data_IF_499085852227
#
_entry.id   IF_499085852227
#
_cell.length_a   1.000
_cell.length_b   1.000
_cell.length_c   1.000
_cell.angle_alpha   90.00
_cell.angle_beta   90.00
_cell.angle_gamma   90.00
#
_symmetry.space_group_name_H-M   'P 1'
#
loop_
_entity.id
_entity.type
_entity.pdbx_description
1 polymer ?
#
# COMPACT_ATOMS: atom_id res chain seq x y z
N UNK A 1 16.21 -14.51 -13.20
CA UNK A 1 15.18 -13.75 -12.30
C UNK A 1 15.57 -12.94 -11.14
N UNK A 2 15.23 -11.97 -10.99
CA UNK A 2 15.87 -11.02 -9.47
C UNK A 2 14.67 -10.81 -8.88
N UNK A 3 15.04 -10.74 -7.78
CA UNK A 3 14.12 -10.71 -6.64
C UNK A 3 13.68 -9.07 -6.29
N UNK A 4 12.67 -8.83 -6.26
CA UNK A 4 12.05 -7.63 -6.42
C UNK A 4 11.26 -7.31 -5.17
N UNK A 5 10.53 -8.24 -4.38
CA UNK A 5 10.28 -8.42 -2.81
C UNK A 5 10.20 -9.64 -2.11
N UNK A 6 10.70 -9.29 -0.50
CA UNK A 6 10.70 -10.96 0.04
C UNK A 6 9.93 -10.43 1.69
N UNK A 7 9.06 -11.21 1.91
CA UNK A 7 8.09 -10.65 2.69
C UNK A 7 7.62 -11.89 3.85
N UNK A 8 6.72 -11.67 4.80
CA UNK A 8 6.33 -12.76 5.55
C UNK A 8 5.00 -13.68 4.51
N UNK A 9 4.44 -12.97 3.57
CA UNK A 9 3.49 -14.20 2.73
C UNK A 9 4.64 -14.67 1.26
N UNK A 10 5.90 -14.67 1.35
CA UNK A 10 6.44 -14.81 0.46
C UNK A 10 7.42 -14.23 -0.45
N UNK A 11 7.94 -14.64 -2.22
CA UNK A 11 8.91 -13.35 -2.57
C UNK A 11 7.80 -13.35 -3.87
N UNK A 12 8.56 -12.15 -4.58
CA UNK A 12 8.06 -11.01 -5.92
C UNK A 12 9.33 -11.30 -6.66
N UNK A 13 9.51 -12.12 -7.58
CA UNK A 13 10.29 -12.01 -8.82
C UNK A 13 9.58 -11.44 -10.02
N UNK A 14 10.57 -10.48 -10.55
CA UNK A 14 10.73 -10.30 -12.39
C UNK A 14 11.05 -11.26 -12.90
N UNK A 15 10.01 -11.59 -13.97
CA UNK A 15 10.32 -12.43 -14.58
C UNK A 15 9.68 -11.86 -16.35
N UNK A 16 10.25 -12.54 -17.25
CA UNK A 16 10.66 -12.21 -18.92
C UNK A 16 9.05 -13.55 -18.78
N UNK A 17 7.87 -13.13 -19.58
CA UNK A 17 6.78 -14.18 -20.10
C UNK A 17 7.09 -14.30 -21.24
N UNK A 18 7.86 -15.12 -21.33
CA UNK A 18 8.12 -15.78 -23.05
C UNK A 18 7.41 -16.07 -24.25
N UNK A 19 6.37 -15.82 -23.44
CA UNK A 19 4.78 -15.77 -24.41
C UNK A 19 4.75 -14.42 -25.31
N UNK A 20 4.28 -13.55 -24.16
CA UNK A 20 4.17 -11.92 -24.64
C UNK A 20 5.51 -11.50 -25.09
N UNK A 21 6.63 -12.28 -24.32
CA UNK A 21 7.96 -10.95 -24.19
C UNK A 21 7.86 -10.04 -23.49
N UNK A 22 7.16 -9.96 -22.48
CA UNK A 22 7.05 -8.67 -21.61
C UNK A 22 7.11 -9.23 -20.50
N UNK A 23 7.90 -7.90 -19.59
CA UNK A 23 8.18 -8.56 -17.91
C UNK A 23 7.43 -8.08 -17.23
N UNK A 24 6.82 -9.55 -16.18
CA UNK A 24 5.84 -9.10 -15.39
C UNK A 24 6.53 -9.69 -13.88
N UNK A 25 5.77 -9.46 -12.99
CA UNK A 25 6.27 -9.57 -11.67
C UNK A 25 5.14 -10.68 -10.91
N UNK A 26 5.82 -11.74 -10.56
CA UNK A 26 5.55 -12.65 -10.41
C UNK A 26 5.23 -12.77 -8.60
N UNK A 27 4.54 -12.83 -7.77
CA UNK A 27 4.23 -13.55 -6.73
C UNK A 27 3.68 -14.89 -5.62
N UNK A 28 4.95 -15.26 -5.67
CA UNK A 28 4.98 -16.87 -5.22
C UNK A 28 4.83 -16.44 -4.00
N UNK A 29 3.31 -17.46 -3.42
CA UNK A 29 2.82 -17.51 -1.99
C UNK A 29 3.35 -18.73 -1.26
N UNK A 30 4.11 -18.34 0.13
CA UNK A 30 4.48 -19.13 0.68
C UNK A 30 3.23 -20.41 0.71
N UNK A 31 3.90 -21.78 0.77
CA UNK A 31 2.86 -23.47 0.73
C UNK A 31 2.80 -22.97 1.96
N UNK A 32 2.04 -22.60 3.13
CA UNK A 32 1.45 -22.69 3.99
C UNK A 32 -0.02 -22.34 3.77
N UNK A 33 -0.77 -23.47 4.46
CA UNK A 33 -2.75 -23.24 4.37
C UNK A 33 -2.98 -21.68 4.97
N UNK A 34 -2.16 -21.14 6.01
CA UNK A 34 -2.95 -19.44 6.06
C UNK A 34 -2.49 -18.73 4.93
N UNK A 35 -1.16 -18.88 4.52
CA UNK A 35 -1.47 -17.73 3.51
C UNK A 35 -1.83 -17.74 2.30
N UNK A 36 -1.90 -19.63 1.85
CA UNK A 36 -2.54 -20.02 0.60
C UNK A 36 -4.21 -19.34 0.61
N UNK A 37 -4.72 -19.96 1.87
CA UNK A 37 -6.34 -19.27 1.57
C UNK A 37 -6.52 -17.39 1.82
N UNK A 38 -5.21 -16.88 2.41
CA UNK A 38 -5.29 -15.40 2.50
C UNK A 38 -5.06 -14.99 0.98
N UNK A 39 -4.36 -15.46 0.00
CA UNK A 39 -4.10 -15.47 -1.45
C UNK A 39 -5.23 -15.44 -2.27
N UNK A 40 -5.80 -16.34 -1.82
CA UNK A 40 -6.89 -16.94 -2.37
C UNK A 40 -8.47 -15.11 -2.24
N UNK A 41 -8.06 -14.67 -1.28
CA UNK A 41 -9.36 -13.98 -0.74
C UNK A 41 -8.68 -12.60 -1.68
N UNK A 42 -6.97 -12.33 -1.31
CA UNK A 42 -6.21 -11.28 -2.11
C UNK A 42 -6.79 -11.61 -3.47
N UNK A 43 -6.75 -12.18 -4.40
CA UNK A 43 -7.03 -12.86 -5.71
C UNK A 43 -8.68 -12.45 -6.18
N UNK A 44 -9.52 -13.34 -4.92
CA UNK A 44 -10.67 -12.51 -5.49
C UNK A 44 -11.36 -10.81 -5.64
N UNK A 45 -10.53 -10.28 -4.69
CA UNK A 45 -10.55 -8.79 -5.22
C UNK A 45 -10.08 -8.21 -5.55
N UNK A 46 -8.90 -8.46 -5.79
CA UNK A 46 -8.13 -7.86 -7.44
C UNK A 46 -9.06 -8.27 -8.54
N UNK A 47 -9.80 -9.78 -8.72
CA UNK A 47 -10.67 -9.41 -9.77
C UNK A 47 -11.67 -8.92 -9.98
N UNK A 48 -12.01 -8.78 -8.65
CA UNK A 48 -13.42 -7.76 -8.58
C UNK A 48 -12.56 -6.63 -9.15
N UNK A 49 -11.74 -5.99 -8.78
CA UNK A 49 -11.11 -4.60 -8.84
C UNK A 49 -10.94 -4.68 -10.26
N UNK A 50 -10.15 -5.59 -11.24
CA UNK A 50 -9.84 -5.49 -12.28
C UNK A 50 -11.37 -5.02 -13.49
N UNK A 51 -12.44 -5.80 -12.83
CA UNK A 51 -13.59 -5.56 -13.46
C UNK A 51 -14.30 -4.63 -13.34
N UNK A 52 -13.77 -3.67 -12.26
CA UNK A 52 -14.64 -2.28 -11.95
C UNK A 52 -14.03 -1.01 -12.38
N UNK A 53 -12.81 -1.93 -12.89
CA UNK A 53 -11.58 -0.53 -13.11
C UNK A 53 -11.10 -0.47 -14.79
N UNK A 54 -11.68 -1.01 -15.65
CA UNK A 54 -11.11 -1.65 -17.23
C UNK A 54 -10.61 -1.00 -18.04
N UNK A 55 -11.12 0.70 -17.44
CA UNK A 55 -10.09 1.78 -18.03
C UNK A 55 -8.65 1.99 -17.34
N UNK A 56 -8.30 1.36 -16.27
CA UNK A 56 -7.43 1.63 -15.23
C UNK A 56 -7.10 3.13 -15.04
N UNK A 57 -8.20 3.50 -14.14
CA UNK A 57 -7.69 4.97 -13.53
C UNK A 57 -8.05 5.00 -12.34
N UNK A 58 -8.34 4.08 -11.74
CA UNK A 58 -8.35 4.16 -9.81
C UNK A 58 -6.87 3.80 -9.44
N UNK A 59 -5.75 4.09 -10.19
CA UNK A 59 -4.44 3.94 -10.15
C UNK A 59 -4.26 2.32 -8.87
N UNK A 60 -5.13 0.98 -9.25
CA UNK A 60 -4.45 0.13 -8.51
C UNK A 60 -4.15 -1.17 -9.34
N UNK A 61 -3.14 -2.00 -9.13
CA UNK A 61 -2.31 -3.24 -9.51
C UNK A 61 -3.05 -3.96 -10.29
N UNK A 62 -3.36 -4.10 -11.59
CA UNK A 62 -3.48 -5.00 -12.37
C UNK A 62 -2.71 -6.30 -12.09
N UNK A 63 -4.03 -7.37 -11.99
CA UNK A 63 -3.46 -9.21 -11.75
C UNK A 63 -3.78 -9.36 -13.08
N UNK A 64 -2.60 -10.29 -13.98
CA UNK A 64 -2.61 -10.46 -15.35
C UNK A 64 -3.72 -11.84 -15.32
N UNK A 65 -3.06 -12.64 -14.18
CA UNK A 65 -2.86 -14.58 -14.25
C UNK A 65 -2.55 -14.76 -12.71
N UNK A 66 -3.14 -16.38 -12.43
CA UNK A 66 -2.46 -16.90 -11.65
C UNK A 66 -2.72 -18.40 -11.82
N UNK A 67 -1.20 -18.99 -11.33
CA UNK A 67 -1.42 -20.44 -11.53
C UNK A 67 -0.56 -21.67 -9.98
N UNK A 68 -0.37 -22.50 -10.31
CA UNK A 68 -0.11 -23.52 -8.96
C UNK A 68 1.22 -23.96 -10.12
N UNK A 69 2.64 -23.87 -9.31
CA UNK A 69 3.77 -23.94 -9.65
C UNK A 69 4.34 -24.81 -8.93
N UNK A 70 4.56 -26.15 -8.23
CA UNK A 70 5.61 -26.93 -7.43
C UNK A 70 5.17 -26.34 -6.45
N UNK A 71 3.59 -26.69 -5.98
CA UNK A 71 2.33 -26.64 -4.44
C UNK A 71 3.15 -25.29 -4.39
N UNK A 72 2.89 -24.42 -5.26
CA UNK A 72 2.96 -22.75 -4.53
C UNK A 72 2.27 -22.17 -5.84
N UNK A 73 1.09 -21.56 -5.01
CA UNK A 73 0.14 -19.92 -5.96
C UNK A 73 0.93 -19.41 -6.49
N UNK A 74 0.94 -18.83 -7.43
CA UNK A 74 1.95 -17.92 -8.25
C UNK A 74 0.50 -17.15 -8.81
N UNK A 75 1.06 -15.63 -8.37
CA UNK A 75 0.12 -14.27 -8.66
C UNK A 75 0.69 -13.38 -9.83
N UNK A 76 0.63 -13.36 -11.06
CA UNK A 76 0.98 -12.72 -11.81
C UNK A 76 0.45 -11.52 -12.30
N UNK A 77 1.04 -10.19 -11.72
CA UNK A 77 1.06 -8.47 -12.18
C UNK A 77 2.09 -8.49 -12.99
N UNK A 78 1.28 -6.91 -13.68
CA UNK A 78 2.01 -5.83 -14.62
C UNK A 78 3.43 -5.34 -13.47
N UNK A 79 4.41 -5.58 -14.15
CA UNK A 79 5.70 -5.14 -13.34
C UNK A 79 5.72 -3.24 -13.30
N UNK A 80 5.69 -3.35 -12.35
CA UNK A 80 5.78 -1.74 -11.78
C UNK A 80 7.49 -1.48 -11.62
N UNK A 81 7.69 0.24 -11.28
CA UNK A 81 8.83 0.76 -10.37
C UNK A 81 8.91 0.41 -9.24
N UNK A 82 9.92 1.85 -8.73
CA UNK A 82 10.61 1.56 -6.84
C UNK A 82 8.84 2.16 -6.46
N UNK A 83 9.23 1.38 -5.03
CA UNK A 83 7.63 2.44 -4.16
C UNK A 83 8.61 3.34 -3.16
N UNK A 84 7.33 3.76 -3.07
CA UNK A 84 7.55 5.41 -2.31
C UNK A 84 8.59 5.48 -1.54
N UNK A 85 8.51 4.42 -0.79
CA UNK A 85 9.52 4.15 0.30
C UNK A 85 10.79 4.82 -0.30
N UNK A 86 11.31 3.45 -1.26
CA UNK A 86 12.90 3.54 -2.07
C UNK A 86 12.91 5.01 -2.45
N UNK A 87 11.43 5.56 -3.44
CA UNK A 87 11.35 7.20 -3.85
C UNK A 87 12.21 7.98 -2.60
N UNK A 88 11.55 8.19 -1.72
CA UNK A 88 12.09 8.96 -0.45
C UNK A 88 13.36 9.04 -0.29
N UNK A 89 13.41 7.61 0.26
CA UNK A 89 15.22 7.44 0.01
C UNK A 89 16.11 8.16 -0.80
N UNK A 90 15.44 7.73 -2.37
CA UNK A 90 16.48 8.34 -3.32
C UNK A 90 16.54 9.54 -3.37
N UNK A 91 15.88 10.25 -2.86
CA UNK A 91 15.96 11.86 -2.59
C UNK A 91 16.77 12.26 -1.75
N UNK A 92 17.29 11.69 -0.93
CA UNK A 92 18.01 12.16 0.27
C UNK A 92 17.28 12.11 1.76
N UNK A 93 15.98 11.68 2.15
CA UNK A 93 15.40 12.04 2.94
C UNK A 93 15.08 13.52 2.82
N UNK A 94 15.05 14.20 1.63
CA UNK A 94 14.34 15.51 1.45
C UNK A 94 12.76 15.35 0.84
N UNK A 95 12.34 16.63 1.54
CA UNK A 95 10.68 16.56 1.21
C UNK A 95 10.69 16.65 -0.14
N UNK A 96 9.40 16.28 -0.22
CA UNK A 96 8.74 16.81 -1.79
C UNK A 96 8.02 18.25 -1.58
N UNK A 97 7.74 18.66 -2.81
CA UNK A 97 7.41 19.68 -3.09
C UNK A 97 5.94 19.69 -2.90
N UNK A 98 4.63 20.49 -2.20
CA UNK A 98 3.58 20.15 -2.16
C UNK A 98 3.05 19.87 -3.68
N UNK A 99 3.01 20.23 -5.04
CA UNK A 99 2.83 20.35 -6.00
C UNK A 99 2.86 18.96 -5.93
N UNK A 100 3.71 18.09 -6.02
CA UNK A 100 3.82 16.32 -6.17
C UNK A 100 3.53 15.80 -5.10
N UNK A 101 3.03 16.22 -4.06
CA UNK A 101 2.67 15.89 -3.29
C UNK A 101 1.25 15.45 -3.41
N UNK A 102 0.64 16.68 -3.53
CA UNK A 102 -0.74 17.00 -4.34
C UNK A 102 -1.33 16.31 -5.62
N UNK A 103 -0.30 15.72 -6.66
CA UNK A 103 -0.50 14.76 -7.32
C UNK A 103 -0.55 13.10 -6.80
N UNK A 104 0.28 12.89 -5.91
CA UNK A 104 0.26 11.36 -5.15
C UNK A 104 -1.00 11.59 -4.53
N UNK A 105 -1.87 12.14 -3.65
CA UNK A 105 -2.91 12.56 -3.03
C UNK A 105 -4.11 12.53 -3.78
N UNK A 106 -4.40 13.00 -4.71
CA UNK A 106 -5.48 13.04 -6.01
C UNK A 106 -4.87 11.49 -6.44
N UNK A 107 -4.15 10.69 -6.94
CA UNK A 107 -4.12 9.24 -7.22
C UNK A 107 -4.38 8.39 -6.22
N UNK A 108 -4.34 8.75 -4.63
CA UNK A 108 -4.03 7.85 -3.43
C UNK A 108 -5.64 7.66 -3.40
N UNK A 109 -6.59 9.02 -3.56
CA UNK A 109 -7.79 8.94 -2.88
C UNK A 109 -8.69 8.63 -4.73
N UNK A 110 -8.26 8.16 -5.78
CA UNK A 110 -8.80 7.75 -6.91
C UNK A 110 -8.79 6.18 -6.35
N UNK A 111 -8.08 5.78 -6.10
CA UNK A 111 -7.52 4.18 -5.53
C UNK A 111 -8.75 4.14 -4.50
N UNK A 112 -8.84 5.24 -2.82
CA UNK A 112 -9.20 5.00 -2.46
C UNK A 112 -11.05 5.18 -2.52
N UNK A 113 -11.38 6.05 -3.33
CA UNK A 113 -12.80 6.39 -3.90
C UNK A 113 -13.22 4.62 -4.38
N UNK A 114 -12.61 4.06 -5.23
CA UNK A 114 -12.97 2.43 -5.44
C UNK A 114 -13.20 1.52 -4.38
N UNK A 115 -12.33 1.47 -3.50
CA UNK A 115 -12.22 0.53 -2.82
C UNK A 115 -13.42 1.01 -1.81
N UNK A 116 -13.74 2.55 -1.26
CA UNK A 116 -15.00 3.07 -0.89
C UNK A 116 -16.29 2.62 -1.14
N UNK A 117 -16.51 2.94 -2.74
CA UNK A 117 -17.69 2.21 -3.43
C UNK A 117 -17.68 0.61 -3.08
N UNK A 118 -16.97 0.25 -2.92
CA UNK A 118 -17.19 -1.37 -2.95
C UNK A 118 -17.15 -2.02 -2.09
N UNK A 119 -16.59 -1.56 -0.29
CA UNK A 119 -16.88 -1.83 0.57
C UNK A 119 -15.68 -2.68 0.79
N UNK A 120 -14.61 -1.87 0.18
CA UNK A 120 -13.03 -2.95 0.93
C UNK A 120 -12.41 -2.32 1.54
N UNK A 121 -11.71 -2.58 2.78
CA UNK A 121 -10.56 -2.06 3.17
C UNK A 121 -9.38 -2.68 2.83
N UNK A 122 -8.66 -1.69 3.07
CA UNK A 122 -6.81 -2.54 2.36
C UNK A 122 -6.40 -2.89 3.43
N UNK A 123 -6.53 -2.42 4.59
CA UNK A 123 -5.61 -2.68 5.89
C UNK A 123 -4.37 -2.77 5.76
N UNK A 124 -3.59 -1.81 4.92
CA UNK A 124 -2.01 -2.11 4.90
C UNK A 124 -1.42 -1.17 4.29
N UNK A 125 -2.20 -0.20 3.76
CA UNK A 125 -1.69 1.10 3.27
C UNK A 125 -0.08 2.14 3.32
N UNK A 126 0.78 2.08 2.81
CA UNK A 126 1.95 2.40 3.50
C UNK A 126 2.92 2.63 1.93
N UNK A 127 3.77 3.46 2.37
CA UNK A 127 4.87 3.96 1.25
C UNK A 127 5.50 2.78 0.24
N UNK A 128 5.77 1.51 0.86
CA UNK A 128 6.34 0.41 0.66
C UNK A 128 4.98 -0.21 -0.42
N UNK A 129 3.80 -0.21 -0.12
CA UNK A 129 2.87 -0.91 -1.05
C UNK A 129 2.00 0.38 -1.99
N UNK A 130 2.83 1.25 -2.23
CA UNK A 130 2.61 2.29 -3.02
C UNK A 130 3.80 2.43 -4.17
N UNK A 131 3.46 2.10 -5.55
CA UNK A 131 4.84 1.99 -6.47
C UNK A 131 4.41 2.89 -7.81
N UNK A 132 5.24 3.72 -8.02
CA UNK A 132 5.74 4.53 -9.51
C UNK A 132 5.30 3.54 -10.65
N UNK A 133 4.92 4.08 -11.86
CA UNK A 133 4.35 3.01 -12.79
C UNK A 133 5.68 3.69 -13.59
N UNK A 134 6.52 4.12 -13.59
CA UNK A 134 7.73 4.35 -14.55
C UNK A 134 8.68 5.44 -13.55
N UNK A 135 10.17 5.31 -13.28
CA UNK A 135 11.14 5.95 -12.68
C UNK A 135 10.95 7.29 -12.72
N UNK A 136 10.59 8.04 -13.99
CA UNK A 136 10.70 8.96 -13.86
C UNK A 136 9.45 9.78 -14.19
N UNK A 137 7.98 9.11 -14.00
CA UNK A 137 6.63 10.03 -13.98
C UNK A 137 6.39 9.64 -12.58
N UNK A 138 5.33 10.40 -12.17
CA UNK A 138 4.30 11.05 -11.19
C UNK A 138 3.50 10.14 -10.55
N UNK A 139 3.27 9.05 -11.76
CA UNK A 139 2.17 7.73 -11.67
C UNK A 139 1.92 6.87 -10.88
N UNK A 140 1.41 6.38 -9.90
CA UNK A 140 1.57 5.52 -8.48
C UNK A 140 0.41 4.38 -9.31
N UNK A 141 0.45 3.38 -8.69
CA UNK A 141 -0.23 2.14 -8.65
C UNK A 141 0.32 1.84 -7.13
N UNK A 142 -1.33 1.15 -6.09
CA UNK A 142 -1.10 0.93 -5.23
C UNK A 142 -1.17 -0.75 -5.43
N UNK A 143 -0.45 -1.57 -4.46
CA UNK A 143 -0.17 -3.02 -4.29
C UNK A 143 -1.20 -3.61 -3.16
N UNK A 144 -0.82 -4.82 -2.84
CA UNK A 144 -0.43 -5.71 -2.30
C UNK A 144 -2.05 -5.53 -1.16
N UNK A 145 -2.95 -6.44 -1.80
CA UNK A 145 -4.30 -6.41 -1.53
C UNK A 145 -4.42 -7.76 -0.58
N UNK A 146 -3.14 -8.50 0.09
CA UNK A 146 -2.56 -9.38 0.77
C UNK A 146 -3.68 -9.17 2.41
N UNK A 147 -3.91 -8.43 2.90
CA UNK A 147 -4.62 -7.77 4.27
C UNK A 147 -5.75 -7.41 4.19
N UNK A 148 -5.98 -7.23 3.05
CA UNK A 148 -7.69 -6.45 2.76
C UNK A 148 -8.76 -7.29 2.51
N UNK A 149 -9.56 -7.04 3.37
CA UNK A 149 -10.93 -7.26 3.57
C UNK A 149 -12.41 -6.64 2.88
N UNK A 150 -13.19 -7.48 2.77
CA UNK A 150 -14.52 -6.27 2.62
C UNK A 150 -15.33 -6.13 4.16
N UNK A 151 -15.78 -4.98 4.02
CA UNK A 151 -16.12 -4.39 5.23
C UNK A 151 -17.29 -5.16 6.61
N UNK A 152 -17.72 -6.14 5.90
CA UNK A 152 -18.88 -7.15 6.36
C UNK A 152 -17.82 -8.23 6.55
N UNK A 153 -16.54 -8.77 6.34
CA UNK A 153 -16.28 -9.96 6.63
C UNK A 153 -14.57 -9.51 7.59
N UNK A 154 -14.67 -8.83 8.06
CA UNK A 154 -13.36 -8.22 9.32
C UNK A 154 -13.46 -9.05 10.33
N UNK A 155 -11.87 -9.99 9.71
CA UNK A 155 -11.60 -11.06 10.70
C UNK A 155 -10.26 -10.93 12.08
N UNK A 156 -9.94 -9.89 11.57
CA UNK A 156 -8.82 -9.69 11.97
C UNK A 156 -8.60 -8.05 12.94
N UNK A 157 -8.26 -8.22 14.52
CA UNK A 157 -8.33 -6.79 15.22
C UNK A 157 -6.39 -6.42 15.10
N UNK A 158 -5.44 -7.15 14.88
CA UNK A 158 -4.43 -6.47 14.58
C UNK A 158 -3.63 -6.72 13.32
N UNK A 159 -4.16 -5.51 12.46
CA UNK A 159 -3.58 -4.99 11.04
C UNK A 159 -3.16 -3.97 10.96
N UNK A 160 -2.90 -3.23 9.58
CA UNK A 160 -2.46 -1.67 9.58
C UNK A 160 -0.37 -1.98 9.89
N UNK A 161 0.42 -1.77 9.06
CA UNK A 161 1.68 -1.12 9.42
C UNK A 161 1.87 -0.63 10.77
N UNK A 162 2.84 -0.50 11.74
CA UNK A 162 2.62 0.21 13.02
C UNK A 162 2.31 1.67 12.73
N UNK A 163 3.66 2.51 12.27
CA UNK A 163 3.48 3.96 11.89
C UNK A 163 2.02 4.36 11.05
N UNK A 164 1.60 3.86 10.09
CA UNK A 164 0.54 3.98 9.45
C UNK A 164 -1.04 3.31 10.40
N UNK A 165 -0.54 2.57 11.03
CA UNK A 165 -2.10 1.79 12.29
C UNK A 165 -3.19 3.17 12.87
N UNK A 166 -4.56 2.83 12.37
CA UNK A 166 -5.35 3.95 12.75
C UNK A 166 -5.29 3.82 14.38
N UNK A 167 -6.13 4.90 15.13
CA UNK A 167 -6.18 5.24 16.69
C UNK A 167 -7.29 3.85 16.96
N UNK A 168 -8.52 3.63 15.82
CA UNK A 168 -9.60 2.80 16.11
C UNK A 168 -8.67 1.42 16.45
N UNK A 169 -7.66 0.79 15.35
CA UNK A 169 -7.00 -0.48 15.27
C UNK A 169 -6.27 -0.42 16.54
N UNK A 170 -5.63 0.68 16.95
CA UNK A 170 -4.99 0.91 18.49
C UNK A 170 -5.85 -0.11 19.71
N UNK A 171 -6.59 0.80 19.69
CA UNK A 171 -7.95 0.38 20.47
C UNK A 171 -8.35 -0.85 20.46
N UNK A 172 -8.58 -1.41 19.97
CA UNK A 172 -9.24 -2.60 19.84
C UNK A 172 -10.99 -2.35 19.18
N UNK A 173 -10.99 -1.20 19.05
CA UNK A 173 -12.50 -0.90 18.71
C UNK A 173 -13.15 -1.26 17.18
N UNK A 174 -14.16 -1.50 16.40
CA UNK A 174 -15.05 -1.79 15.61
C UNK A 174 -14.21 -0.68 14.89
N UNK A 175 -13.86 -1.13 13.47
CA UNK A 175 -13.14 -0.15 12.44
C UNK A 175 -13.61 -0.83 11.14
N UNK A 176 -13.50 0.51 9.62
CA UNK A 176 -13.84 0.46 9.01
C UNK A 176 -12.81 1.43 7.48
N UNK A 177 -13.75 1.44 6.46
CA UNK A 177 -12.82 2.03 5.03
C UNK A 177 -11.72 3.36 6.00
N UNK A 178 -12.37 3.75 7.02
CA UNK A 178 -11.77 5.29 7.32
C UNK A 178 -9.93 4.62 7.95
N UNK A 179 -9.75 3.60 8.02
CA UNK A 179 -8.27 3.37 8.79
C UNK A 179 -7.67 3.46 7.36
N UNK A 180 -8.24 3.35 6.21
CA UNK A 180 -7.09 3.64 5.15
C UNK A 180 -6.66 5.05 4.69
N UNK A 181 -7.77 6.11 5.44
CA UNK A 181 -7.40 7.84 5.30
C UNK A 181 -6.70 8.27 5.97
N UNK A 182 -6.51 7.17 7.54
CA UNK A 182 -5.54 7.44 8.64
C UNK A 182 -4.76 7.47 7.53
N UNK A 183 -3.92 6.33 7.22
CA UNK A 183 -2.78 6.05 6.68
C UNK A 183 -2.49 6.74 5.73
N UNK A 184 -3.01 7.18 4.48
CA UNK A 184 -2.83 7.92 3.37
C UNK A 184 -2.75 9.32 4.07
N UNK A 185 -2.92 9.89 5.46
CA UNK A 185 -2.54 11.00 6.36
C UNK A 185 -0.98 10.54 6.73
N UNK A 186 -0.76 9.81 7.33
CA UNK A 186 0.61 9.19 7.69
C UNK A 186 1.30 9.49 5.97
N UNK A 187 1.04 8.73 5.20
CA UNK A 187 1.83 8.62 4.00
C UNK A 187 1.79 10.34 3.21
N UNK A 188 1.09 11.19 3.34
CA UNK A 188 1.58 12.51 3.28
C UNK A 188 2.25 13.57 3.70
N UNK A 189 2.18 13.12 4.96
CA UNK A 189 2.76 13.58 6.18
C UNK A 189 4.22 12.97 6.04
N UNK A 190 4.75 12.04 6.08
CA UNK A 190 6.23 11.29 5.25
C UNK A 190 6.54 11.90 4.13
N UNK A 191 6.36 11.98 3.44
CA UNK A 191 5.97 12.51 2.16
C UNK A 191 6.74 14.74 1.97
N UNK A 192 5.71 15.33 2.84
CA UNK A 192 6.18 16.33 3.22
C UNK A 192 7.26 16.73 4.10
N UNK A 193 7.61 16.06 5.40
CA UNK A 193 7.93 16.57 6.72
C UNK A 193 8.91 15.46 6.45
N UNK A 194 9.70 14.79 5.69
CA UNK A 194 10.71 13.45 5.96
C UNK A 194 10.88 12.93 7.83
N UNK A 195 9.74 12.63 8.06
CA UNK A 195 9.88 12.11 9.23
C UNK A 195 10.53 10.45 8.64
N UNK A 196 11.65 10.21 8.79
CA UNK A 196 12.24 8.81 9.17
C UNK A 196 11.95 7.73 10.07
N UNK A 197 11.30 6.73 10.19
CA UNK A 197 10.51 5.75 10.95
C UNK A 197 11.57 5.93 12.12
N UNK A 198 12.79 6.22 11.64
CA UNK A 198 14.06 6.89 12.64
C UNK A 198 13.95 7.54 13.32
N UNK A 199 12.81 9.00 13.83
CA UNK A 199 12.75 9.84 14.02
C UNK A 199 13.18 9.64 15.80
N UNK A 200 14.04 10.36 16.06
CA UNK A 200 14.10 10.00 17.87
C UNK A 200 14.14 11.95 18.63
N UNK A 201 13.90 12.14 19.16
CA UNK A 201 13.43 13.42 19.57
C UNK A 201 14.89 13.79 20.27
N UNK A 202 15.61 15.00 20.10
CA UNK A 202 16.93 15.25 21.26
C UNK A 202 16.71 15.11 22.33
N UNK A 203 17.17 14.20 22.60
CA UNK A 203 17.04 13.22 23.55
C UNK A 203 17.38 11.18 23.51
N UNK A 204 17.51 11.25 21.80
CA UNK A 204 17.49 9.79 21.47
C UNK A 204 16.56 8.47 21.84
N UNK A 205 15.07 8.83 22.62
CA UNK A 205 14.21 7.91 22.64
C UNK A 205 13.95 7.38 21.44
N UNK A 206 13.12 6.58 20.86
CA UNK A 206 12.65 5.46 20.01
C UNK A 206 11.14 6.39 19.91
N UNK A 207 10.77 7.09 19.03
CA UNK A 207 9.53 7.78 19.11
C UNK A 207 8.32 6.67 18.98
N UNK A 208 7.32 6.26 19.89
CA UNK A 208 6.28 5.69 20.43
C UNK A 208 4.87 5.79 19.57
N UNK A 209 3.84 5.12 18.67
CA UNK A 209 3.26 5.25 18.53
C UNK A 209 2.18 6.62 18.57
N UNK A 210 1.75 6.87 20.11
CA UNK A 210 1.31 7.70 20.50
C UNK A 210 1.87 9.37 20.38
N UNK A 211 2.84 9.34 20.37
CA UNK A 211 4.14 10.51 20.34
C UNK A 211 3.41 10.69 18.69
N UNK A 212 3.42 10.12 17.45
CA UNK A 212 3.57 10.01 16.37
C UNK A 212 2.08 10.77 15.96
N UNK A 213 0.85 10.23 16.55
CA UNK A 213 -0.42 10.34 16.34
C UNK A 213 -0.86 11.87 17.23
N UNK A 214 -0.26 12.01 17.80
CA UNK A 214 -0.37 12.90 18.73
C UNK A 214 0.62 14.20 18.10
N UNK A 215 1.91 14.14 17.23
CA UNK A 215 2.75 15.10 16.97
C UNK A 215 1.91 15.38 15.33
N UNK A 216 1.35 14.44 14.69
CA UNK A 216 0.27 15.14 13.58
C UNK A 216 -0.56 15.80 13.84
N UNK A 217 -1.67 15.11 14.87
CA UNK A 217 -2.36 15.92 15.50
C UNK A 217 -2.41 17.33 15.95
N UNK A 218 -0.99 17.93 16.64
CA UNK A 218 -0.42 19.18 17.28
C UNK A 218 -0.33 20.42 16.23
N UNK A 219 0.29 19.72 14.64
CA UNK A 219 0.52 20.78 14.36
C UNK A 219 -0.64 20.69 13.19
N UNK A 220 -0.89 22.05 12.85
CA UNK A 220 -1.74 22.69 12.11
C UNK A 220 -2.15 22.47 10.88
N UNK A 221 -1.73 21.07 10.63
CA UNK A 221 -2.13 20.66 8.78
C UNK A 221 -3.73 20.52 8.56
N UNK A 222 -4.47 20.45 9.93
CA UNK A 222 -5.82 20.38 9.42
C UNK A 222 -6.44 21.63 8.71
N UNK A 223 -5.98 22.89 8.06
CA UNK A 223 -6.35 24.09 7.59
C UNK A 223 -6.48 24.38 6.41
N UNK A 224 -5.49 22.89 5.67
CA UNK A 224 -4.80 23.88 4.59
C UNK A 224 -5.47 22.49 3.57
N UNK A 225 -5.94 21.22 3.80
CA UNK A 225 -5.43 20.24 2.50
C UNK A 225 -7.10 19.87 2.54
N UNK A 226 -7.95 20.20 3.70
CA UNK A 226 -9.46 19.23 3.48
C UNK A 226 -10.31 20.03 2.64
N UNK A 227 -9.86 21.53 2.16
CA UNK A 227 -10.62 22.73 1.37
C UNK A 227 -9.80 22.61 -0.27
N UNK A 228 -9.83 21.88 -0.80
CA UNK A 228 -9.77 21.90 -2.46
C UNK A 228 -10.00 20.43 -3.00
#
# INVERSE_FOLDING_TARGET
MDSIGKGSFGQVLKCLDHKTREYVAIKIIRNKKRFHCQALVEMKILENLNNWDPDNSHNIIHMDDHFYFRDHLCIVFELLSINLYEFIKSNGFHGFSLGLIKRFCVQLLNSLSLLQKHNIVHCDLKPENVLLKHPTKSSIKVIDFGSSCFENEIVYTYIQSRFYRSPEVILEITYNMAIDMWSLRCILAELYTVLSPTFSFPGGDPVTTEQTAVYISRKSFCRGLMVI
#
